data_IF_477705567904
#
_entry.id   IF_477705567904
#
_cell.length_a   1.000
_cell.length_b   1.000
_cell.length_c   1.000
_cell.angle_alpha   90.00
_cell.angle_beta   90.00
_cell.angle_gamma   90.00
#
_symmetry.space_group_name_H-M   'P 1'
#
loop_
_entity.id
_entity.type
_entity.pdbx_description
1 polymer ?
#
# COMPACT_ATOMS: atom_id res chain seq x y z
N UNK A 1 11.64 -11.84 -0.70
CA UNK A 1 9.44 -11.49 -0.61
C UNK A 1 9.36 -12.03 -1.96
N UNK A 2 7.92 -12.28 -2.59
CA UNK A 2 7.50 -12.36 -3.42
C UNK A 2 6.83 -11.08 -3.60
N UNK A 3 6.29 -10.85 -4.98
CA UNK A 3 5.36 -9.95 -4.95
C UNK A 3 4.27 -9.54 -4.69
N UNK A 4 3.50 -10.88 -4.45
CA UNK A 4 1.80 -11.08 -3.68
C UNK A 4 2.35 -10.67 -2.24
N UNK A 5 3.26 -10.78 -1.57
CA UNK A 5 3.50 -10.72 -0.34
C UNK A 5 3.63 -9.21 -0.18
N UNK A 6 5.11 -8.26 -0.99
CA UNK A 6 5.68 -7.41 -1.33
C UNK A 6 3.94 -6.60 -0.94
N UNK A 7 3.11 -6.54 -2.08
CA UNK A 7 1.81 -5.76 -1.54
C UNK A 7 0.99 -6.17 -1.26
N UNK A 8 0.65 -7.24 -0.57
CA UNK A 8 -0.05 -7.33 0.74
C UNK A 8 0.66 -6.39 2.18
N UNK A 9 2.06 -6.35 2.12
CA UNK A 9 3.05 -5.58 3.36
C UNK A 9 2.52 -3.90 3.22
N UNK A 10 2.63 -4.01 1.49
CA UNK A 10 2.77 -2.42 1.19
C UNK A 10 1.19 -1.84 1.94
N UNK A 11 -0.04 -2.52 1.56
CA UNK A 11 -1.39 -2.28 2.15
C UNK A 11 -1.32 -2.28 3.49
N UNK A 12 -0.73 -2.93 3.87
CA UNK A 12 -0.80 -3.05 5.62
C UNK A 12 0.40 -2.01 6.13
N UNK A 13 1.33 -1.48 5.36
CA UNK A 13 1.87 -0.64 5.67
C UNK A 13 1.30 1.22 5.84
N UNK A 14 0.53 1.19 4.45
CA UNK A 14 -0.39 2.23 4.48
C UNK A 14 -1.71 2.02 5.42
N UNK A 15 -1.93 1.37 5.87
CA UNK A 15 -2.99 1.28 7.22
C UNK A 15 -2.20 1.74 8.22
N UNK A 16 -1.25 1.67 8.60
CA UNK A 16 -0.53 1.78 9.79
C UNK A 16 0.41 2.94 9.88
N UNK A 17 0.47 3.83 8.79
CA UNK A 17 1.27 5.16 8.80
C UNK A 17 0.60 5.73 7.87
N UNK A 18 0.46 7.09 8.46
CA UNK A 18 -0.32 8.39 8.03
C UNK A 18 -0.02 8.50 6.66
N UNK A 19 1.44 8.71 6.19
CA UNK A 19 2.06 8.84 4.58
C UNK A 19 3.68 7.85 4.54
N UNK A 20 3.42 7.67 3.76
CA UNK A 20 4.61 7.13 2.78
C UNK A 20 5.12 7.46 1.57
N UNK A 21 6.52 7.63 1.43
CA UNK A 21 7.08 7.87 0.07
C UNK A 21 7.54 6.41 -0.49
N UNK A 22 7.59 6.93 -2.41
CA UNK A 22 7.35 5.61 -2.79
C UNK A 22 9.37 5.09 -2.80
N UNK A 23 10.11 6.20 -1.87
CA UNK A 23 11.62 6.05 -1.58
C UNK A 23 11.36 5.48 -0.81
N UNK A 24 10.96 6.04 0.52
CA UNK A 24 10.78 5.00 1.60
C UNK A 24 10.61 3.34 1.84
N UNK A 25 9.43 3.06 0.89
CA UNK A 25 8.84 2.20 0.60
C UNK A 25 9.80 0.93 -0.14
N UNK A 26 10.31 1.81 -1.45
CA UNK A 26 11.74 1.34 -2.40
C UNK A 26 12.91 0.48 -1.48
N UNK A 27 13.54 1.32 -0.17
CA UNK A 27 14.38 0.88 0.73
C UNK A 27 13.70 0.01 1.69
N UNK A 28 12.47 0.01 2.15
CA UNK A 28 12.11 -0.71 3.09
C UNK A 28 11.32 -2.48 2.21
N UNK A 29 11.84 -2.26 1.00
CA UNK A 29 11.49 -3.90 0.15
C UNK A 29 12.22 -4.43 -0.31
N UNK A 30 13.43 -3.71 -0.45
CA UNK A 30 14.39 -3.79 -1.09
C UNK A 30 14.27 -3.66 -2.91
N UNK A 31 13.36 -2.91 -3.35
CA UNK A 31 12.93 -2.71 -4.66
C UNK A 31 13.18 -1.54 -4.97
N UNK A 32 12.60 -1.14 -6.47
CA UNK A 32 13.25 0.23 -7.38
C UNK A 32 11.65 1.04 -6.65
N UNK A 33 11.81 1.98 -6.94
CA UNK A 33 10.65 3.01 -6.47
C UNK A 33 9.53 2.85 -8.13
N UNK A 34 10.52 1.84 -9.04
CA UNK A 34 9.36 2.14 -10.22
C UNK A 34 8.22 0.54 -10.06
N UNK A 35 9.20 -0.27 -9.13
CA UNK A 35 8.38 -1.50 -8.59
C UNK A 35 7.29 -0.70 -7.60
N UNK A 36 8.02 -0.17 -6.80
CA UNK A 36 6.34 0.65 -5.85
C UNK A 36 5.24 1.11 -6.47
N UNK A 37 5.45 2.01 -7.90
CA UNK A 37 4.56 2.66 -8.38
C UNK A 37 3.74 1.94 -9.14
N UNK A 38 4.59 0.76 -9.75
CA UNK A 38 3.85 -0.69 -9.76
C UNK A 38 2.78 -0.77 -8.96
N UNK A 39 3.55 -1.73 -7.54
CA UNK A 39 2.70 -2.14 -6.74
C UNK A 39 1.61 -1.38 -6.66
N UNK A 40 1.59 0.07 -6.09
CA UNK A 40 0.61 1.09 -5.96
C UNK A 40 -0.60 1.23 -6.86
N UNK A 41 -0.44 0.77 -8.24
CA UNK A 41 -1.10 0.92 -9.27
C UNK A 41 -1.88 -0.57 -8.95
N UNK A 42 -1.43 -1.56 -8.58
CA UNK A 42 -2.01 -2.80 -8.44
C UNK A 42 -3.06 -2.70 -7.77
N UNK A 43 -2.71 -1.92 -6.46
CA UNK A 43 -3.62 -1.84 -5.47
C UNK A 43 -4.78 -0.58 -5.61
N UNK A 44 -4.44 0.25 -6.18
CA UNK A 44 -5.35 1.02 -7.13
C UNK A 44 -6.31 0.18 -8.03
N UNK A 45 -6.08 -0.50 -8.63
CA UNK A 45 -6.76 -1.28 -10.36
C UNK A 45 -7.91 -2.38 -8.86
N UNK A 46 -7.61 -3.21 -8.20
CA UNK A 46 -8.17 -3.58 -6.60
C UNK A 46 -9.21 -3.06 -5.94
N UNK A 47 -8.98 -1.73 -5.86
CA UNK A 47 -10.25 -0.68 -5.45
C UNK A 47 -9.46 0.05 -4.25
N UNK A 48 -8.30 -0.09 -4.12
CA UNK A 48 -7.73 0.30 -2.52
C UNK A 48 -7.93 1.97 -2.97
N UNK A 49 -8.44 2.82 -2.00
CA UNK A 49 -8.09 4.59 -2.67
C UNK A 49 -6.91 5.12 -2.10
N UNK A 50 -5.96 4.91 -2.85
CA UNK A 50 -4.98 5.64 -2.57
C UNK A 50 -4.28 7.39 -3.06
N UNK A 51 -4.40 8.13 -1.82
CA UNK A 51 -4.03 9.50 -2.57
C UNK A 51 -2.84 9.64 -2.69
N UNK A 52 -1.98 10.64 -3.87
CA UNK A 52 -0.76 11.00 -3.58
C UNK A 52 -0.50 12.36 -3.54
N UNK A 53 0.16 13.19 -2.72
CA UNK A 53 0.39 14.64 -2.92
C UNK A 53 1.91 14.79 -3.30
N UNK A 54 2.23 15.38 -4.03
CA UNK A 54 3.68 15.59 -4.64
C UNK A 54 4.57 16.29 -3.71
N UNK A 55 5.44 15.81 -3.18
CA UNK A 55 6.52 15.92 -2.59
C UNK A 55 6.34 15.42 -0.63
N UNK A 56 5.05 14.92 -0.88
CA UNK A 56 4.63 14.37 0.71
C UNK A 56 4.60 12.71 0.73
N UNK A 57 4.06 12.26 -0.36
CA UNK A 57 3.85 10.85 -0.58
C UNK A 57 2.39 10.18 -0.72
N UNK A 58 2.38 8.90 0.03
CA UNK A 58 0.87 8.22 -0.57
C UNK A 58 0.36 7.81 0.87
N UNK A 59 -0.86 8.21 0.61
CA UNK A 59 -1.78 7.70 1.81
C UNK A 59 -3.14 6.94 1.75
N UNK A 60 -3.57 6.09 2.59
CA UNK A 60 -5.07 5.78 2.15
C UNK A 60 -6.11 7.09 2.50
N UNK A 61 -7.39 6.98 1.46
CA UNK A 61 -8.10 8.18 1.81
C UNK A 61 -8.85 7.92 2.96
N UNK A 62 -9.44 8.82 3.27
CA UNK A 62 -9.66 8.68 5.16
C UNK A 62 -10.88 8.02 4.80
N UNK A 63 -11.46 6.96 5.97
CA UNK A 63 -12.57 6.05 5.85
C UNK A 63 -12.48 4.80 5.37
N UNK A 64 -11.48 4.73 4.43
CA UNK A 64 -10.84 3.56 4.13
C UNK A 64 -11.18 2.61 5.24
N UNK A 65 -11.72 1.11 5.22
CA UNK A 65 -10.88 0.26 5.75
C UNK A 65 -11.12 -0.93 5.10
N UNK A 66 -10.13 -1.67 5.23
CA UNK A 66 -10.30 -2.93 5.29
C UNK A 66 -11.93 -3.59 5.29
N UNK A 67 -12.13 -4.69 4.29
CA UNK A 67 -13.18 -5.13 4.59
C UNK A 67 -13.02 -5.68 5.94
N UNK A 68 -14.28 -6.39 7.04
CA UNK A 68 -13.78 -7.19 8.14
C UNK A 68 -13.80 -8.54 7.56
N UNK A 69 -12.75 -8.78 7.18
CA UNK A 69 -12.40 -10.01 6.72
C UNK A 69 -12.90 -11.57 7.75
N UNK A 70 -14.43 -11.16 8.16
CA UNK A 70 -14.66 -12.54 8.99
C UNK A 70 -13.84 -13.66 8.49
N UNK A 71 -12.61 -14.10 9.07
CA UNK A 71 -11.90 -15.30 8.99
C UNK A 71 -13.20 -15.93 10.42
N UNK A 72 -14.00 -15.92 10.39
CA UNK A 72 -14.55 -16.47 11.45
C UNK A 72 -14.71 -18.11 11.01
N UNK A 73 -14.40 -18.63 11.52
CA UNK A 73 -14.95 -20.26 10.93
C UNK A 73 -16.02 -20.52 11.54
N UNK A 74 -17.24 -19.39 11.30
CA UNK A 74 -18.45 -20.41 11.62
C UNK A 74 -19.12 -20.85 10.31
#
# INVERSE_FOLDING_TARGET
>A
MNRFDRVISLLLLLHTRAVVTARSLSDHFDVSERTIYRDIRTLENAGVPIGAEPGIGYFLEQGYRLPPVSFTLD
#
